data_IF_600864745885
#
_entry.id   IF_600864745885
#
_cell.length_a   1.000
_cell.length_b   1.000
_cell.length_c   1.000
_cell.angle_alpha   90.00
_cell.angle_beta   90.00
_cell.angle_gamma   90.00
#
_symmetry.space_group_name_H-M   'P 1'
#
loop_
_entity.id
_entity.type
_entity.pdbx_description
1 polymer ?
#
# COMPACT_ATOMS: atom_id res chain seq x y z
N UNK A 1 4.78 -0.86 1.85
CA UNK A 1 5.83 -1.48 2.67
C UNK A 1 7.17 -1.15 2.64
N UNK A 2 7.74 -1.32 3.86
CA UNK A 2 9.20 -1.37 4.22
C UNK A 2 9.87 -2.43 3.09
N UNK A 3 11.07 -2.32 2.80
CA UNK A 3 11.97 -3.31 2.29
C UNK A 3 12.78 -3.40 3.21
N UNK A 4 13.11 -4.87 3.54
CA UNK A 4 14.71 -5.32 4.09
C UNK A 4 15.10 -5.76 3.13
N UNK A 5 17.04 -5.84 3.54
CA UNK A 5 18.07 -6.23 2.92
C UNK A 5 18.39 -7.50 3.37
N UNK A 6 18.83 -8.64 2.65
CA UNK A 6 19.53 -9.82 3.12
C UNK A 6 20.46 -10.15 2.45
N UNK A 7 21.61 -10.09 3.34
CA UNK A 7 23.34 -10.09 2.81
C UNK A 7 23.22 -11.84 2.67
N UNK A 8 23.50 -12.72 1.42
CA UNK A 8 24.21 -14.05 1.17
C UNK A 8 25.55 -14.41 1.27
N UNK A 9 26.64 -14.64 1.46
CA UNK A 9 27.63 -14.98 1.00
C UNK A 9 27.14 -16.50 -0.01
N UNK A 10 28.04 -16.43 -0.89
CA UNK A 10 28.26 -17.49 -1.68
C UNK A 10 29.50 -17.46 -2.62
N UNK A 11 29.97 -18.59 -3.22
CA UNK A 11 31.12 -19.25 -3.90
C UNK A 11 31.00 -17.99 -5.03
N UNK A 12 32.35 -17.60 -5.35
CA UNK A 12 32.66 -16.58 -6.01
C UNK A 12 32.29 -16.98 -7.59
N UNK A 13 33.13 -18.48 -7.69
CA UNK A 13 33.25 -18.43 -9.13
C UNK A 13 31.51 -18.80 -9.41
N UNK A 14 30.73 -19.76 -9.23
CA UNK A 14 29.76 -20.26 -8.81
C UNK A 14 28.80 -19.03 -9.06
N UNK A 15 28.76 -18.44 -8.38
CA UNK A 15 27.98 -16.91 -9.07
C UNK A 15 27.95 -16.15 -10.30
N UNK A 16 29.94 -16.29 -10.59
CA UNK A 16 29.65 -15.90 -11.55
C UNK A 16 29.13 -16.69 -13.13
N UNK A 17 29.44 -17.79 -12.69
CA UNK A 17 28.47 -19.11 -14.09
C UNK A 17 27.36 -18.97 -13.31
N UNK A 18 26.40 -18.40 -12.40
CA UNK A 18 24.84 -18.48 -12.07
C UNK A 18 24.68 -17.47 -13.05
N UNK A 19 25.04 -16.10 -12.47
CA UNK A 19 24.82 -14.69 -13.74
C UNK A 19 25.37 -14.82 -14.74
N UNK A 20 26.14 -15.67 -14.96
CA UNK A 20 26.30 -15.98 -16.99
C UNK A 20 25.36 -16.75 -17.28
N UNK A 21 24.97 -17.70 -16.97
CA UNK A 21 23.54 -18.44 -17.95
C UNK A 21 22.75 -17.52 -17.30
N UNK A 22 21.70 -16.91 -16.27
CA UNK A 22 20.84 -16.63 -16.04
C UNK A 22 20.46 -15.53 -16.94
N UNK A 23 21.60 -14.57 -17.19
CA UNK A 23 21.64 -13.29 -18.33
C UNK A 23 21.17 -13.94 -19.75
N UNK A 24 21.99 -15.50 -20.09
CA UNK A 24 21.89 -15.59 -21.62
C UNK A 24 20.41 -16.59 -21.24
N UNK A 25 19.30 -16.50 -20.77
CA UNK A 25 18.14 -16.97 -20.40
C UNK A 25 17.02 -15.93 -20.07
N UNK A 26 18.00 -14.38 -20.08
CA UNK A 26 16.61 -13.27 -20.16
C UNK A 26 16.63 -13.29 -18.98
N UNK A 27 17.19 -13.79 -18.32
CA UNK A 27 16.20 -13.51 -16.43
C UNK A 27 17.67 -12.89 -15.39
N UNK A 28 17.37 -12.20 -14.94
CA UNK A 28 18.29 -11.29 -13.69
C UNK A 28 18.13 -12.56 -12.73
N UNK A 29 19.82 -12.96 -11.62
CA UNK A 29 19.65 -13.70 -10.36
C UNK A 29 19.04 -13.34 -9.46
N UNK A 30 18.99 -11.67 -9.51
CA UNK A 30 18.11 -10.84 -8.16
C UNK A 30 16.42 -11.14 -8.76
N UNK A 31 15.56 -11.21 -9.82
CA UNK A 31 14.36 -11.54 -10.35
C UNK A 31 14.22 -12.98 -9.97
N UNK A 32 14.86 -13.86 -10.26
CA UNK A 32 14.38 -15.31 -9.53
C UNK A 32 14.73 -15.90 -8.33
N UNK A 33 15.98 -14.17 -7.39
CA UNK A 33 16.04 -14.42 -5.56
C UNK A 33 14.56 -13.82 -5.32
N UNK A 34 13.69 -13.06 -5.66
CA UNK A 34 12.69 -12.41 -5.27
C UNK A 34 11.62 -13.46 -5.27
N UNK A 35 11.36 -13.91 -6.87
CA UNK A 35 10.45 -15.29 -6.99
C UNK A 35 10.72 -16.06 -5.98
N UNK A 36 11.50 -16.23 -5.62
CA UNK A 36 11.85 -17.51 -4.73
C UNK A 36 11.74 -17.24 -3.13
N UNK A 37 11.93 -15.97 -2.72
CA UNK A 37 11.76 -15.61 -1.26
C UNK A 37 10.05 -15.11 -1.49
N UNK A 38 9.47 -14.74 -2.43
CA UNK A 38 7.64 -15.02 -2.36
C UNK A 38 7.20 -16.23 -2.12
N UNK A 39 8.08 -17.16 -2.97
CA UNK A 39 7.41 -18.73 -2.77
C UNK A 39 7.69 -19.52 -1.38
N UNK A 40 8.93 -18.81 -0.72
CA UNK A 40 9.22 -18.90 0.97
C UNK A 40 8.64 -18.47 1.75
N UNK A 41 8.34 -17.25 1.64
CA UNK A 41 6.64 -16.49 2.31
C UNK A 41 6.10 -17.42 2.37
N UNK A 42 4.99 -17.74 1.18
CA UNK A 42 4.18 -18.57 0.47
C UNK A 42 4.05 -19.94 1.46
N UNK A 43 5.34 -20.37 1.78
CA UNK A 43 5.38 -21.73 2.16
C UNK A 43 5.67 -21.74 3.86
N UNK A 44 5.92 -21.06 3.76
CA UNK A 44 6.59 -20.90 5.68
C UNK A 44 5.58 -19.85 6.46
N UNK A 45 4.94 -19.06 5.77
CA UNK A 45 4.02 -18.09 6.45
C UNK A 45 2.58 -18.62 6.09
N UNK A 46 1.15 -19.20 6.89
CA UNK A 46 0.50 -19.51 7.23
C UNK A 46 -0.55 -18.23 6.19
N UNK A 47 -1.44 -18.56 5.80
CA UNK A 47 -2.55 -17.56 5.18
C UNK A 47 -3.28 -16.57 5.87
N UNK A 48 -3.63 -17.09 7.25
CA UNK A 48 -4.04 -15.78 8.50
C UNK A 48 -2.53 -15.09 8.80
N UNK A 49 -1.94 -15.55 8.73
CA UNK A 49 -0.58 -14.37 8.93
C UNK A 49 -0.50 -13.62 8.15
N UNK A 50 0.00 -14.39 6.39
CA UNK A 50 -0.29 -13.29 5.07
C UNK A 50 -1.51 -12.03 5.43
N UNK A 51 -2.30 -12.88 5.27
CA UNK A 51 -3.62 -12.07 5.76
C UNK A 51 -3.47 -11.03 6.59
N UNK A 52 -3.01 -11.06 7.73
CA UNK A 52 -2.91 -10.01 8.46
C UNK A 52 -1.34 -9.11 8.52
N UNK A 53 -0.38 -9.63 7.75
CA UNK A 53 0.48 -8.65 7.40
C UNK A 53 0.38 -7.61 6.24
N UNK A 54 -0.79 -8.30 5.40
CA UNK A 54 -0.93 -7.24 4.42
C UNK A 54 -2.32 -5.91 4.32
N UNK A 55 -3.19 -6.98 5.68
CA UNK A 55 -4.50 -5.87 6.31
C UNK A 55 -3.48 -4.83 7.02
N UNK A 56 -2.69 -4.78 7.54
CA UNK A 56 -1.92 -4.20 8.76
C UNK A 56 -0.73 -3.07 7.98
N UNK A 57 -0.36 -3.59 6.44
CA UNK A 57 0.42 -2.93 5.30
C UNK A 57 -0.41 -2.24 4.41
N UNK A 58 -2.27 -2.14 4.61
CA UNK A 58 -3.01 -1.04 4.38
C UNK A 58 -3.07 -0.25 5.15
N UNK A 59 -2.31 0.57 5.23
CA UNK A 59 -2.94 1.88 6.37
C UNK A 59 -3.69 2.88 5.81
N UNK A 60 -4.65 2.66 6.06
CA UNK A 60 -5.84 3.43 5.88
C UNK A 60 -5.68 4.78 4.92
N UNK A 61 -5.48 4.35 3.01
CA UNK A 61 -5.62 5.49 2.60
C UNK A 61 -7.02 5.59 1.95
N UNK A 62 -7.82 6.04 2.94
CA UNK A 62 -9.08 7.00 2.81
C UNK A 62 -9.30 7.96 3.58
N UNK A 63 -9.07 8.94 2.74
CA UNK A 63 -9.02 10.51 3.77
C UNK A 63 -10.56 10.27 3.77
N UNK A 64 -11.03 10.04 5.08
CA UNK A 64 -12.73 9.89 5.22
C UNK A 64 -13.05 11.97 4.88
N UNK A 65 -13.74 11.62 3.97
CA UNK A 65 -14.72 12.99 3.47
C UNK A 65 -14.98 13.27 4.63
N UNK A 66 -14.48 14.26 5.06
CA UNK A 66 -15.16 15.79 6.31
C UNK A 66 -16.74 16.16 6.01
N UNK A 67 -17.67 15.52 6.27
CA UNK A 67 -18.87 16.02 5.98
C UNK A 67 -18.86 17.45 5.91
N UNK A 68 -19.20 17.97 4.19
CA UNK A 68 -18.50 19.11 3.68
C UNK A 68 -19.92 19.96 5.09
N UNK A 69 -19.63 20.94 5.44
CA UNK A 69 -20.83 21.66 6.35
C UNK A 69 -21.25 22.19 5.15
N UNK A 70 -22.46 22.37 4.79
CA UNK A 70 -23.25 23.10 3.78
C UNK A 70 -23.88 24.31 4.87
N UNK A 71 -23.10 25.28 3.99
CA UNK A 71 -24.05 26.66 4.75
C UNK A 71 -25.58 26.62 3.88
N UNK A 72 -26.21 26.18 4.59
CA UNK A 72 -28.04 26.46 3.99
C UNK A 72 -27.98 27.90 3.78
N UNK A 73 -28.26 27.77 2.37
CA UNK A 73 -28.44 29.16 1.71
C UNK A 73 -30.15 29.74 2.73
N UNK A 74 -30.03 30.39 2.97
CA UNK A 74 -31.20 31.06 3.75
C UNK A 74 -31.63 32.48 3.08
N UNK A 75 -31.82 33.00 2.05
CA UNK A 75 -32.69 33.80 1.06
C UNK A 75 -33.05 34.81 2.14
N UNK A 76 -33.10 36.33 2.67
CA UNK A 76 -34.30 37.32 3.61
C UNK A 76 -35.26 37.31 2.59
N UNK A 77 -36.57 36.75 2.89
CA UNK A 77 -37.65 37.04 2.04
C UNK A 77 -38.33 38.13 3.14
N UNK A 78 -38.56 39.15 2.51
CA UNK A 78 -39.21 40.33 3.18
C UNK A 78 -41.11 40.37 3.55
N UNK A 79 -41.06 40.46 4.69
CA UNK A 79 -42.63 40.99 4.73
C UNK A 79 -42.77 41.57 6.29
N UNK A 80 -42.50 42.93 6.73
CA UNK A 80 -43.77 44.51 6.78
C UNK A 80 -44.51 44.07 7.41
N UNK A 81 -45.03 45.18 8.40
CA UNK A 81 -46.46 45.48 8.77
C UNK A 81 -46.76 45.47 10.30
N UNK A 82 -46.32 46.35 10.99
CA UNK A 82 -47.22 47.35 12.07
C UNK A 82 -48.17 46.76 13.42
N UNK A 83 -48.07 47.53 14.18
CA UNK A 83 -48.97 48.23 15.50
C UNK A 83 -48.51 47.70 16.80
N UNK A 84 -48.00 48.79 17.97
CA UNK A 84 -48.50 49.89 17.89
C UNK A 84 -48.93 49.73 19.59
N UNK A 85 -48.71 51.06 20.36
CA UNK A 85 -49.13 51.23 21.45
C UNK A 85 -48.28 50.55 22.56
N UNK A 86 -47.98 50.91 23.43
CA UNK A 86 -48.15 52.27 24.96
C UNK A 86 -46.77 53.01 25.41
#
# INVERSE_FOLDING_TARGET
MKKATVTVSFEQEKLKAVQFYAGKNGTSLELELDMFMEKLYKKYVPSQTREYIESMAEPEEQPRPRPARSPRSAAPDTFDEKKGVE
#
